data_IF_632558655246
#
_entry.id   IF_632558655246
#
_cell.length_a   1.000
_cell.length_b   1.000
_cell.length_c   1.000
_cell.angle_alpha   90.00
_cell.angle_beta   90.00
_cell.angle_gamma   90.00
#
_symmetry.space_group_name_H-M   'P 1'
#
loop_
_entity.id
_entity.type
_entity.pdbx_description
1 polymer ?
#
# COMPACT_ATOMS: atom_id res chain seq x y z
N UNK A 1 -6.60 53.10 18.65
CA UNK A 1 -5.48 51.70 18.81
C UNK A 1 -4.81 51.84 20.13
N UNK A 2 -4.20 52.95 20.00
CA UNK A 2 -3.42 53.18 21.05
C UNK A 2 -3.75 53.57 22.81
N UNK A 3 -5.17 54.17 22.85
CA UNK A 3 -6.14 54.08 23.84
C UNK A 3 -7.11 53.16 24.13
N UNK A 4 -7.43 52.23 23.87
CA UNK A 4 -8.16 51.28 24.06
C UNK A 4 -8.45 50.81 25.46
N UNK A 5 -9.15 50.90 26.33
CA UNK A 5 -9.30 50.41 27.65
C UNK A 5 -8.84 49.14 27.86
N UNK A 6 -8.75 47.93 28.86
CA UNK A 6 -8.32 47.02 29.04
C UNK A 6 -9.86 45.97 28.42
N UNK A 7 -10.97 46.49 29.15
CA UNK A 7 -12.06 46.48 28.65
C UNK A 7 -12.67 46.22 27.64
N UNK A 8 -12.18 47.16 26.76
CA UNK A 8 -12.67 47.17 25.13
C UNK A 8 -11.47 46.27 24.31
N UNK A 9 -10.07 46.33 24.99
CA UNK A 9 -9.47 45.29 24.08
C UNK A 9 -9.86 43.74 24.60
N UNK A 10 -10.68 43.57 25.84
CA UNK A 10 -10.75 42.08 25.68
C UNK A 10 -11.84 42.00 24.71
N UNK A 11 -12.81 42.52 25.10
CA UNK A 11 -13.81 42.59 24.35
C UNK A 11 -13.73 42.19 22.71
N UNK A 12 -12.73 42.89 21.89
CA UNK A 12 -11.87 42.91 20.95
C UNK A 12 -12.08 41.46 20.89
N UNK A 13 -10.78 40.86 22.01
CA UNK A 13 -10.01 39.86 21.69
C UNK A 13 -10.78 38.29 21.89
N UNK A 14 -12.22 38.88 22.37
CA UNK A 14 -12.90 37.89 22.46
C UNK A 14 -13.96 37.35 21.69
N UNK A 15 -13.78 38.49 20.25
CA UNK A 15 -14.53 38.06 18.84
C UNK A 15 -13.55 37.76 17.98
N UNK A 16 -12.32 37.28 18.10
CA UNK A 16 -11.24 36.70 17.53
C UNK A 16 -10.75 35.32 17.59
N UNK A 17 -10.07 34.92 16.78
CA UNK A 17 -9.30 33.40 16.93
C UNK A 17 -7.70 34.23 17.89
N UNK A 18 -7.29 33.44 17.97
CA UNK A 18 -5.66 33.32 18.50
C UNK A 18 -5.02 33.72 17.15
N UNK A 19 -5.16 33.23 16.06
CA UNK A 19 -4.27 33.77 15.11
C UNK A 19 -4.78 35.38 14.34
N UNK A 20 -5.76 35.65 14.69
CA UNK A 20 -6.31 36.87 14.38
C UNK A 20 -5.70 37.96 15.43
N UNK A 21 -5.98 37.38 16.59
CA UNK A 21 -5.09 38.14 17.47
C UNK A 21 -3.90 38.40 17.23
N UNK A 22 -2.92 38.04 16.91
CA UNK A 22 -1.56 37.48 16.55
C UNK A 22 -1.06 38.59 15.45
N UNK A 23 -2.53 38.27 14.37
CA UNK A 23 -2.08 39.11 13.51
C UNK A 23 -2.15 40.54 13.79
N UNK A 24 -3.52 41.27 14.26
CA UNK A 24 -3.09 42.43 14.99
C UNK A 24 -2.50 42.60 15.61
N UNK A 25 -1.88 42.32 16.67
CA UNK A 25 -0.79 42.48 17.27
C UNK A 25 0.53 42.44 16.77
N UNK A 26 1.08 42.14 15.61
CA UNK A 26 1.98 41.93 15.14
C UNK A 26 2.15 42.92 13.96
N UNK A 27 0.67 43.46 13.81
CA UNK A 27 0.58 44.94 12.95
C UNK A 27 0.69 45.86 13.55
N UNK A 28 0.22 46.16 14.85
CA UNK A 28 0.09 47.46 15.62
C UNK A 28 0.92 47.18 16.80
N UNK A 29 1.78 48.07 16.70
CA UNK A 29 3.61 47.87 17.53
C UNK A 29 2.38 48.62 19.15
N UNK A 30 1.70 49.34 19.02
CA UNK A 30 1.23 49.66 20.50
C UNK A 30 0.34 48.43 21.05
N UNK A 31 0.55 47.45 20.82
CA UNK A 31 -0.74 46.27 21.42
C UNK A 31 0.99 45.00 21.37
N UNK A 32 1.88 45.35 21.22
CA UNK A 32 3.19 44.56 22.08
C UNK A 32 2.59 43.20 22.92
N UNK A 33 2.73 42.38 23.07
CA UNK A 33 2.62 41.11 24.42
C UNK A 33 2.61 41.19 25.17
N UNK A 34 3.79 42.21 25.67
CA UNK A 34 4.97 42.48 27.00
C UNK A 34 3.69 43.30 27.17
N UNK A 35 2.66 43.92 27.16
CA UNK A 35 2.15 45.75 27.29
C UNK A 35 1.02 44.77 28.82
N UNK A 36 1.25 45.33 29.51
CA UNK A 36 -0.01 44.79 31.16
C UNK A 36 -1.23 44.59 30.53
N UNK A 37 -1.72 46.08 29.41
CA UNK A 37 -2.96 45.85 29.21
C UNK A 37 -3.31 44.75 28.51
N UNK A 38 -2.40 44.39 26.86
CA UNK A 38 -2.59 43.44 26.35
C UNK A 38 -3.08 42.11 27.36
N UNK A 39 -1.80 41.59 28.32
CA UNK A 39 -1.91 41.04 29.12
C UNK A 39 -3.13 40.24 29.97
N UNK A 40 -3.32 41.47 30.41
CA UNK A 40 -5.11 41.42 31.04
C UNK A 40 -5.88 41.35 30.24
N UNK A 41 -6.09 41.62 29.33
CA UNK A 41 -6.96 41.50 28.34
C UNK A 41 -7.34 40.56 27.77
N UNK A 42 -6.02 39.55 27.45
CA UNK A 42 -5.59 38.21 27.15
C UNK A 42 -6.28 37.27 28.69
N UNK A 43 -6.00 37.13 29.41
CA UNK A 43 -6.35 36.70 31.06
C UNK A 43 -7.61 36.74 31.08
N UNK A 44 -8.31 38.00 30.47
CA UNK A 44 -9.89 37.63 30.75
C UNK A 44 -10.73 36.99 30.01
N UNK A 45 -10.38 37.00 28.39
CA UNK A 45 -10.92 36.12 27.61
C UNK A 45 -10.51 34.57 27.89
N UNK A 46 -9.23 34.58 27.96
CA UNK A 46 -9.27 33.33 28.55
C UNK A 46 -9.79 32.51 29.37
N UNK A 47 -10.56 33.20 30.83
CA UNK A 47 -10.74 32.63 31.85
C UNK A 47 -12.65 33.00 31.10
N UNK A 48 -12.82 34.05 30.54
CA UNK A 48 -14.64 33.94 30.24
C UNK A 48 -14.82 33.10 29.48
N UNK A 49 -14.24 33.20 28.01
CA UNK A 49 -14.75 32.07 26.78
C UNK A 49 -13.91 30.84 27.27
N UNK A 50 -12.62 30.51 27.46
CA UNK A 50 -12.36 29.26 28.12
C UNK A 50 -12.61 28.09 29.06
N UNK A 51 -13.19 28.96 30.16
CA UNK A 51 -12.89 28.80 31.29
C UNK A 51 -13.68 27.15 31.43
N UNK A 52 -14.15 27.14 30.72
CA UNK A 52 -14.78 25.25 31.36
C UNK A 52 -13.39 24.42 30.50
N UNK A 53 -12.74 24.50 29.40
CA UNK A 53 -11.45 23.76 29.42
C UNK A 53 -10.33 24.23 30.01
N UNK A 54 -10.11 25.62 30.71
CA UNK A 54 -8.94 26.15 31.25
C UNK A 54 -9.41 26.64 32.65
N UNK A 55 -10.30 26.14 33.45
CA UNK A 55 -10.22 26.54 34.88
C UNK A 55 -9.23 25.81 35.84
N UNK A 56 -7.95 25.26 35.46
CA UNK A 56 -7.13 25.51 36.35
C UNK A 56 -5.92 26.72 35.71
N UNK A 57 -6.28 27.35 35.11
CA UNK A 57 -5.25 28.84 35.08
C UNK A 57 -6.12 29.50 35.60
N UNK A 58 -5.99 29.89 36.87
CA UNK A 58 -6.37 30.91 38.15
C UNK A 58 -5.82 31.98 37.64
N UNK A 59 -6.77 33.17 37.50
CA UNK A 59 -6.46 34.74 37.12
C UNK A 59 -5.37 35.06 38.23
N UNK A 60 -5.73 34.08 39.12
CA UNK A 60 -4.68 34.63 40.83
C UNK A 60 -3.59 34.57 40.53
N UNK A 61 -3.26 33.24 39.95
CA UNK A 61 -2.12 31.88 39.61
C UNK A 61 -1.17 33.16 38.91
N UNK A 62 0.16 33.76 39.69
CA UNK A 62 1.35 33.99 38.54
C UNK A 62 1.83 33.38 37.84
N UNK A 63 1.22 31.79 37.93
CA UNK A 63 2.57 30.65 37.25
C UNK A 63 2.06 30.62 35.62
N UNK A 64 1.17 30.98 34.98
CA UNK A 64 1.08 30.94 33.83
C UNK A 64 1.58 32.27 33.14
N UNK A 65 1.82 32.39 31.88
CA UNK A 65 1.90 33.44 30.96
C UNK A 65 0.70 33.92 30.40
N UNK A 66 0.28 35.02 30.22
CA UNK A 66 -1.11 36.13 29.60
C UNK A 66 -0.13 36.13 28.25
N UNK A 67 -0.27 35.11 28.06
CA UNK A 67 0.71 35.02 26.31
C UNK A 67 -0.52 34.35 25.01
N UNK A 68 -0.48 34.81 24.02
CA UNK A 68 -1.02 34.28 22.74
C UNK A 68 -0.73 32.91 22.63
N UNK A 69 0.13 32.06 22.87
CA UNK A 69 0.45 30.52 22.69
C UNK A 69 -0.38 30.02 23.79
N UNK A 70 -0.93 30.83 25.47
CA UNK A 70 -1.54 29.77 26.04
C UNK A 70 -3.13 29.99 25.77
N UNK A 71 -3.84 31.37 25.19
CA UNK A 71 -4.96 31.31 24.14
C UNK A 71 -5.04 30.59 22.60
N UNK A 72 -4.23 30.10 22.42
CA UNK A 72 -4.09 29.11 21.54
C UNK A 72 -3.94 27.66 22.36
N UNK A 73 -3.78 27.43 22.89
CA UNK A 73 -3.44 26.34 23.23
C UNK A 73 -4.92 26.02 23.97
N UNK A 74 -5.36 26.91 24.68
CA UNK A 74 -7.37 26.94 25.11
C UNK A 74 -8.18 26.76 23.94
N UNK A 75 -7.48 26.95 22.87
CA UNK A 75 -8.61 27.04 21.52
C UNK A 75 -8.52 25.75 21.53
N UNK A 76 -7.49 24.92 20.96
CA UNK A 76 -6.87 23.44 20.81
C UNK A 76 -7.45 22.62 21.80
N UNK A 77 -7.57 23.21 22.85
CA UNK A 77 -8.39 22.24 24.37
C UNK A 77 -9.69 22.13 23.78
N UNK A 78 -10.53 23.32 23.42
CA UNK A 78 -11.91 23.46 23.29
C UNK A 78 -12.47 22.65 22.34
N UNK A 79 -11.33 22.86 21.26
CA UNK A 79 -11.78 22.35 19.70
C UNK A 79 -12.07 20.13 20.35
N UNK A 80 -11.06 19.77 21.42
CA UNK A 80 -10.63 18.56 21.79
C UNK A 80 -11.63 18.39 22.47
N UNK A 81 -12.66 19.71 23.66
CA UNK A 81 -13.37 18.80 24.19
C UNK A 81 -14.82 18.98 23.12
N UNK A 82 -14.93 19.53 22.14
CA UNK A 82 -16.08 19.30 21.27
C UNK A 82 -16.28 18.16 20.33
N UNK A 83 -14.72 17.72 19.85
CA UNK A 83 -14.54 16.41 19.41
C UNK A 83 -14.95 15.32 20.42
N UNK A 84 -14.65 15.88 21.65
CA UNK A 84 -14.39 14.11 22.43
C UNK A 84 -16.34 14.28 23.09
N UNK A 85 -17.17 15.43 23.29
CA UNK A 85 -18.86 15.28 23.27
C UNK A 85 -19.27 15.38 22.02
N UNK A 86 -18.63 14.76 21.09
CA UNK A 86 -19.36 14.62 19.63
C UNK A 86 -19.16 13.17 19.05
N UNK A 87 -19.93 12.62 18.63
CA UNK A 87 -19.77 11.03 17.73
C UNK A 87 -18.95 11.63 16.53
N UNK A 88 -17.97 10.66 16.23
CA UNK A 88 -17.51 10.75 14.73
C UNK A 88 -17.69 9.74 14.26
N UNK A 89 -18.60 9.46 13.60
CA UNK A 89 -18.50 8.36 12.80
C UNK A 89 -17.55 7.90 11.31
N UNK A 90 -17.70 6.65 11.21
CA UNK A 90 -16.81 6.38 9.69
C UNK A 90 -17.48 6.92 8.56
N UNK A 91 -17.31 7.14 7.31
CA UNK A 91 -17.80 7.50 6.59
C UNK A 91 -18.66 6.73 5.81
N UNK A 92 -18.33 5.34 5.63
CA UNK A 92 -18.94 3.87 5.71
C UNK A 92 -19.70 3.42 6.71
N UNK A 93 -20.29 3.51 7.61
CA UNK A 93 -21.10 3.69 8.64
C UNK A 93 -22.16 4.64 8.51
N UNK A 94 -22.55 5.24 7.90
CA UNK A 94 -23.08 6.26 7.49
C UNK A 94 -24.58 6.52 7.26
N UNK A 95 -25.58 5.20 7.58
CA UNK A 95 -26.91 4.68 7.03
C UNK A 95 -28.26 5.83 7.73
N UNK A 96 -27.34 5.95 9.01
CA UNK A 96 -28.17 7.18 9.71
C UNK A 96 -27.71 8.26 10.19
N UNK A 97 -26.73 9.00 9.22
CA UNK A 97 -26.70 10.31 9.71
C UNK A 97 -27.42 11.51 9.21
N UNK A 98 -27.62 12.37 10.42
CA UNK A 98 -28.47 13.37 10.26
C UNK A 98 -28.01 14.32 8.94
N UNK A 99 -29.41 14.85 8.39
CA UNK A 99 -28.69 16.05 7.21
C UNK A 99 -28.09 17.11 7.57
N UNK A 100 -27.74 17.54 8.79
CA UNK A 100 -27.04 18.52 9.58
C UNK A 100 -25.35 18.19 9.87
N UNK A 101 -25.36 17.02 9.48
CA UNK A 101 -23.72 16.42 9.13
C UNK A 101 -22.97 16.97 8.17
N UNK A 102 -21.43 16.66 8.71
CA UNK A 102 -20.34 17.28 7.93
C UNK A 102 -19.71 16.49 7.64
N UNK A 103 -18.99 16.00 6.27
CA UNK A 103 -17.97 14.80 6.25
C UNK A 103 -16.54 15.75 6.24
N UNK A 104 -15.50 15.23 6.68
CA UNK A 104 -14.26 15.87 7.11
C UNK A 104 -13.23 14.66 6.80
N UNK A 105 -12.07 15.05 6.79
CA UNK A 105 -10.96 14.40 6.68
C UNK A 105 -10.41 13.66 7.86
N UNK A 106 -10.40 12.36 7.83
CA UNK A 106 -9.98 11.74 8.86
C UNK A 106 -8.34 11.73 9.71
N UNK A 107 -7.76 11.68 8.32
CA UNK A 107 -6.34 12.09 8.97
C UNK A 107 -5.82 13.65 9.74
N UNK A 108 -6.58 14.56 8.97
CA UNK A 108 -7.18 16.05 9.88
C UNK A 108 -7.01 15.58 11.34
N UNK A 109 -8.59 14.86 11.68
CA UNK A 109 -9.06 14.31 12.68
C UNK A 109 -7.40 13.78 14.17
N UNK A 110 -7.02 12.76 12.52
CA UNK A 110 -5.78 12.09 13.46
C UNK A 110 -4.65 13.03 14.13
N UNK A 111 -4.23 14.04 12.98
CA UNK A 111 -3.74 15.21 13.04
C UNK A 111 -3.78 15.76 14.08
N UNK A 112 -5.26 16.60 14.24
CA UNK A 112 -5.71 17.45 15.22
C UNK A 112 -5.54 16.48 16.50
N UNK A 113 -5.83 15.79 17.20
CA UNK A 113 -5.76 14.66 18.56
C UNK A 113 -4.13 14.59 18.87
N UNK A 114 -3.14 14.69 17.74
CA UNK A 114 -1.88 14.26 17.88
C UNK A 114 -1.21 15.83 18.52
N UNK A 115 -1.94 16.92 17.48
CA UNK A 115 -1.90 18.43 18.15
C UNK A 115 -2.12 18.87 19.88
N UNK A 116 -3.53 18.34 19.64
CA UNK A 116 -4.07 18.67 21.36
C UNK A 116 -3.01 18.06 22.46
N UNK A 117 -2.62 16.98 22.35
CA UNK A 117 -1.75 16.00 22.99
C UNK A 117 0.00 16.97 23.58
N UNK A 118 0.07 18.15 22.62
CA UNK A 118 1.15 18.26 22.52
C UNK A 118 0.72 20.08 23.22
N UNK A 119 -0.64 20.40 23.10
CA UNK A 119 -0.68 21.77 23.76
C UNK A 119 -1.80 21.55 25.28
N UNK A 120 -2.11 20.27 25.49
CA UNK A 120 -2.27 19.81 26.79
C UNK A 120 -1.35 19.73 27.43
N UNK A 121 -0.13 19.26 27.58
CA UNK A 121 1.19 19.07 28.09
C UNK A 121 1.96 20.39 28.20
N UNK A 122 1.67 21.25 27.14
CA UNK A 122 2.21 22.63 27.31
C UNK A 122 1.25 23.58 28.37
N UNK A 123 0.11 23.17 28.89
CA UNK A 123 -0.53 23.97 29.29
C UNK A 123 -1.16 23.07 30.71
N UNK A 124 -0.29 21.72 31.20
CA UNK A 124 -0.68 20.76 32.35
C UNK A 124 0.56 21.32 33.13
N UNK A 125 1.49 22.14 32.57
CA UNK A 125 3.03 22.33 33.31
C UNK A 125 2.81 23.58 34.32
N UNK A 126 1.51 24.29 34.05
CA UNK A 126 1.06 25.53 34.62
C UNK A 126 0.01 24.88 35.95
N UNK A 127 -0.45 23.88 35.79
CA UNK A 127 -1.34 23.49 37.08
C UNK A 127 -0.31 23.16 38.26
N UNK A 128 0.99 23.15 38.54
CA UNK A 128 2.05 22.42 39.56
C UNK A 128 2.49 23.93 39.97
N UNK A 129 2.35 23.99 41.27
CA UNK A 129 3.42 24.49 42.28
C UNK A 129 4.59 24.73 41.91
N UNK A 130 5.25 26.18 41.97
CA UNK A 130 6.51 26.23 41.79
C UNK A 130 7.55 25.18 42.75
N UNK A 131 7.29 24.48 43.89
CA UNK A 131 7.71 23.62 44.18
C UNK A 131 7.50 22.24 44.03
N UNK A 132 6.40 21.90 43.06
CA UNK A 132 6.74 20.72 42.47
C UNK A 132 7.32 20.75 41.13
N UNK A 133 7.45 21.80 40.56
CA UNK A 133 8.40 21.96 39.13
C UNK A 133 9.12 22.08 39.49
N UNK A 134 10.02 22.59 40.62
CA UNK A 134 11.43 22.01 41.33
C UNK A 134 12.14 21.17 41.14
N UNK A 135 11.10 20.07 41.76
CA UNK A 135 11.11 18.87 41.89
C UNK A 135 11.37 17.91 40.65
N UNK A 136 10.31 18.27 39.54
CA UNK A 136 10.48 18.21 38.50
C UNK A 136 11.62 18.22 37.58
N UNK A 137 11.82 19.60 36.98
CA UNK A 137 13.30 19.84 36.78
C UNK A 137 14.65 19.44 37.53
N UNK A 138 14.64 18.97 38.52
CA UNK A 138 15.58 18.28 39.48
C UNK A 138 15.82 16.59 38.56
N UNK A 139 14.43 16.30 38.11
CA UNK A 139 14.38 15.05 37.36
C UNK A 139 14.71 15.16 36.17
N UNK A 140 14.80 15.73 35.66
CA UNK A 140 14.69 16.02 33.90
C UNK A 140 15.60 16.69 33.23
N UNK A 141 16.54 16.94 34.29
CA UNK A 141 17.62 17.51 33.40
C UNK A 141 18.85 16.83 32.64
N UNK A 142 18.21 15.81 31.86
CA UNK A 142 18.78 14.67 30.92
C UNK A 142 18.03 14.97 29.40
N UNK A 143 16.87 15.50 29.50
CA UNK A 143 15.87 15.72 28.28
C UNK A 143 14.86 17.15 27.58
N UNK A 144 15.93 18.30 27.98
CA UNK A 144 15.08 19.59 27.99
C UNK A 144 15.40 20.76 26.76
N UNK A 145 15.95 20.65 25.73
CA UNK A 145 16.18 21.24 25.05
C UNK A 145 15.17 21.77 24.10
N UNK A 146 14.19 21.31 23.99
CA UNK A 146 12.98 20.91 22.64
C UNK A 146 11.91 21.74 22.84
N UNK A 147 11.72 23.01 24.09
CA UNK A 147 10.55 23.44 24.37
C UNK A 147 10.27 24.69 24.00
N UNK A 148 11.35 25.78 23.08
CA UNK A 148 11.30 26.72 22.31
C UNK A 148 10.62 26.45 20.67
N UNK A 149 10.32 25.39 20.64
CA UNK A 149 9.65 25.35 19.42
C UNK A 149 8.50 24.85 19.37
N UNK A 150 7.24 25.25 20.12
CA UNK A 150 5.84 25.28 19.50
C UNK A 150 6.03 25.79 18.26
N UNK A 151 6.47 24.95 17.13
CA UNK A 151 6.89 25.60 15.79
C UNK A 151 5.42 25.56 15.17
N UNK A 152 4.93 26.91 14.26
CA UNK A 152 4.28 27.10 13.31
C UNK A 152 4.33 25.88 12.33
N UNK A 153 5.77 25.21 12.02
CA UNK A 153 5.18 24.08 11.20
C UNK A 153 4.74 23.05 11.58
N UNK A 154 3.59 22.72 12.33
CA UNK A 154 2.84 22.04 12.87
C UNK A 154 1.83 22.21 11.81
N UNK A 155 1.54 23.46 11.33
CA UNK A 155 0.27 23.91 10.57
C UNK A 155 0.64 23.20 8.87
N UNK A 156 1.81 22.59 8.45
CA UNK A 156 1.59 22.05 7.42
C UNK A 156 0.63 20.71 7.10
N UNK A 157 1.49 19.72 7.97
CA UNK A 157 0.67 18.70 8.21
C UNK A 157 -0.59 18.33 8.39
N UNK A 158 -1.31 19.77 9.10
CA UNK A 158 -2.94 19.86 9.27
C UNK A 158 -3.67 20.51 8.13
N UNK A 159 -2.70 21.49 7.02
CA UNK A 159 -3.06 21.69 5.82
C UNK A 159 -2.94 20.34 4.78
N UNK A 160 -2.19 20.26 4.84
CA UNK A 160 -1.87 18.85 3.22
C UNK A 160 -3.15 17.42 4.08
N UNK A 161 -3.26 17.28 5.32
CA UNK A 161 -4.40 16.54 5.89
C UNK A 161 -5.49 17.26 5.35
N UNK A 162 -5.93 18.11 5.73
CA UNK A 162 -7.13 19.14 5.35
C UNK A 162 -7.79 18.71 3.64
N UNK A 163 -6.49 18.65 2.84
CA UNK A 163 -6.67 18.96 1.23
C UNK A 163 -6.79 17.45 0.79
N UNK A 164 -6.55 16.63 1.57
CA UNK A 164 -6.13 14.98 1.12
C UNK A 164 -7.97 14.64 0.73
N UNK A 165 -9.10 15.03 1.38
CA UNK A 165 -10.23 14.84 0.50
C UNK A 165 -11.19 15.53 -0.63
N UNK A 166 -9.76 16.38 -1.08
CA UNK A 166 -10.34 17.18 -1.88
C UNK A 166 -9.89 17.04 -3.26
N UNK A 167 -10.33 17.29 -4.62
CA UNK A 167 -9.16 16.87 -5.98
C UNK A 167 -8.76 18.36 -6.11
N UNK A 168 -8.65 18.55 -7.01
CA UNK A 168 -7.71 19.35 -8.37
C UNK A 168 -8.66 20.34 -8.64
N UNK A 169 -10.27 19.93 -8.31
CA UNK A 169 -11.07 20.69 -9.04
C UNK A 169 -12.07 21.57 -7.64
N UNK A 170 -11.49 21.28 -6.35
CA UNK A 170 -11.58 21.84 -5.33
C UNK A 170 -13.01 21.01 -4.84
N UNK A 171 -13.34 19.85 -5.33
CA UNK A 171 -15.05 19.16 -4.87
C UNK A 171 -13.98 17.90 -3.94
N UNK A 172 -14.89 17.27 -3.52
CA UNK A 172 -14.92 16.00 -3.12
C UNK A 172 -14.13 14.95 -4.22
N UNK A 173 -12.88 14.11 -3.64
CA UNK A 173 -12.71 13.12 -4.31
C UNK A 173 -13.42 11.59 -4.27
N UNK A 174 -12.94 11.31 -5.45
CA UNK A 174 -13.98 10.18 -5.93
C UNK A 174 -14.07 8.94 -4.17
N UNK A 175 -14.70 8.62 -4.00
CA UNK A 175 -14.94 7.56 -3.13
C UNK A 175 -14.16 6.35 -2.91
N UNK A 176 -13.86 5.64 -4.40
CA UNK A 176 -13.33 4.84 -4.73
C UNK A 176 -11.39 5.00 -4.41
N UNK A 177 -11.30 6.10 -3.99
CA UNK A 177 -10.39 6.77 -4.35
C UNK A 177 -9.63 6.60 -3.04
N UNK A 178 -10.77 7.20 -2.01
CA UNK A 178 -10.28 7.74 -0.81
C UNK A 178 -9.54 6.42 0.52
N UNK A 179 -8.83 5.70 0.45
CA UNK A 179 -7.77 4.75 1.01
C UNK A 179 -7.04 4.95 1.93
N UNK A 180 -6.55 4.96 3.09
CA UNK A 180 -5.52 4.72 4.23
C UNK A 180 -5.99 6.21 4.82
N UNK A 181 -5.12 7.05 4.44
CA UNK A 181 -4.89 8.32 5.28
C UNK A 181 -6.06 9.31 4.72
N UNK A 182 -6.32 9.03 3.55
CA UNK A 182 -7.66 9.44 2.42
C UNK A 182 -9.22 9.45 2.92
N UNK A 183 -9.07 8.44 4.08
CA UNK A 183 -10.34 8.12 4.35
C UNK A 183 -10.86 9.59 4.88
N UNK A 184 -12.37 9.22 5.17
CA UNK A 184 -13.76 10.15 5.32
C UNK A 184 -14.03 9.94 6.75
N UNK A 185 -14.66 11.29 7.44
CA UNK A 185 -15.14 11.17 8.62
C UNK A 185 -16.32 12.23 8.20
N UNK A 186 -17.50 11.72 9.37
CA UNK A 186 -18.39 12.66 9.60
C UNK A 186 -18.78 13.21 11.28
N UNK A 187 -18.89 14.58 11.19
CA UNK A 187 -19.01 14.97 13.09
C UNK A 187 -20.20 16.09 12.22
N UNK A 188 -20.96 15.68 13.23
CA UNK A 188 -22.28 17.52 13.27
C UNK A 188 -21.97 18.50 12.79
N UNK A 189 -22.64 19.05 12.10
CA UNK A 189 -22.65 20.33 11.81
C UNK A 189 -22.44 21.39 12.64
N UNK A 190 -23.22 21.44 13.96
CA UNK A 190 -23.04 22.56 15.13
C UNK A 190 -21.38 22.56 15.56
N UNK A 191 -20.58 21.30 15.77
CA UNK A 191 -19.67 21.16 16.31
C UNK A 191 -18.73 21.37 15.04
N UNK A 192 -18.54 21.10 13.83
CA UNK A 192 -18.08 21.59 12.61
C UNK A 192 -18.22 22.97 12.86
N UNK A 193 -19.51 23.93 12.31
CA UNK A 193 -19.36 25.34 12.85
C UNK A 193 -18.30 25.54 13.98
N UNK A 194 -18.18 25.16 15.19
CA UNK A 194 -17.46 25.91 15.95
C UNK A 194 -16.00 25.34 15.75
N UNK A 195 -15.68 24.75 15.06
CA UNK A 195 -14.54 24.08 14.85
C UNK A 195 -13.31 25.23 13.75
N UNK A 196 -13.84 24.85 13.02
CA UNK A 196 -13.59 26.34 11.57
C UNK A 196 -13.21 27.34 12.19
N UNK A 197 -13.82 28.00 12.98
CA UNK A 197 -13.65 28.99 13.77
C UNK A 197 -11.83 29.21 13.99
N UNK A 198 -11.53 28.36 14.73
CA UNK A 198 -10.50 28.10 15.26
C UNK A 198 -9.43 27.03 14.64
N UNK A 199 -10.02 26.33 13.69
CA UNK A 199 -9.24 25.71 12.54
C UNK A 199 -9.26 26.03 11.32
N UNK A 200 -9.07 27.12 10.43
CA UNK A 200 -9.43 27.18 8.97
C UNK A 200 -8.79 26.16 8.01
N UNK A 201 -8.06 25.15 8.67
CA UNK A 201 -7.52 24.55 7.33
C UNK A 201 -8.35 23.63 7.58
N UNK A 202 -9.14 23.30 8.08
CA UNK A 202 -10.48 21.96 7.95
C UNK A 202 -11.37 22.53 7.06
N UNK A 203 -11.17 21.78 6.40
CA UNK A 203 -12.28 21.73 5.05
C UNK A 203 -13.00 20.23 5.45
N UNK A 204 -14.86 20.63 5.29
CA UNK A 204 -15.57 20.33 4.98
C UNK A 204 -16.80 20.28 4.22
N UNK A 205 -17.49 19.42 3.96
CA UNK A 205 -18.47 19.09 3.26
C UNK A 205 -20.20 18.75 3.87
N UNK A 206 -21.16 19.35 3.23
CA UNK A 206 -22.39 19.14 4.09
C UNK A 206 -22.79 17.49 3.35
N UNK A 207 -23.38 16.57 4.51
CA UNK A 207 -23.88 15.30 3.17
C UNK A 207 -25.12 15.40 2.47
N UNK A 208 -25.50 16.52 2.68
CA UNK A 208 -27.23 17.07 1.37
C UNK A 208 -26.40 17.43 0.26
N UNK A 209 -25.22 17.80 0.25
CA UNK A 209 -24.65 17.92 -1.02
C UNK A 209 -23.32 17.72 -1.28
N UNK A 210 -23.07 16.40 -0.45
CA UNK A 210 -21.88 15.56 -0.87
C UNK A 210 -22.04 14.59 -2.00
N UNK A 211 -21.76 15.21 -3.11
CA UNK A 211 -21.31 14.46 -4.61
C UNK A 211 -19.50 14.51 -4.48
N UNK A 212 -19.17 13.29 -5.14
CA UNK A 212 -17.83 13.02 -5.65
C UNK A 212 -18.00 14.46 -7.03
N UNK A 213 -16.89 14.63 -6.90
CA UNK A 213 -16.37 15.33 -7.88
C UNK A 213 -16.66 14.59 -9.55
N UNK A 214 -17.52 14.84 -10.46
CA UNK A 214 -17.78 14.35 -11.43
C UNK A 214 -16.79 14.00 -12.81
N UNK A 215 -15.79 15.36 -12.73
CA UNK A 215 -14.88 15.49 -13.26
C UNK A 215 -13.63 14.05 -12.77
N UNK A 216 -13.59 14.32 -12.00
CA UNK A 216 -12.47 12.70 -11.03
C UNK A 216 -13.13 11.81 -11.52
N UNK A 217 -14.70 11.49 -11.08
CA UNK A 217 -15.23 9.89 -11.67
C UNK A 217 -15.04 9.96 -13.17
N UNK A 218 -15.56 10.97 -14.08
CA UNK A 218 -15.70 10.67 -15.17
C UNK A 218 -13.76 10.36 -16.10
N UNK A 219 -12.87 11.04 -15.54
CA UNK A 219 -11.70 10.34 -15.49
C UNK A 219 -11.48 9.12 -15.25
N UNK A 220 -11.83 8.67 -13.79
CA UNK A 220 -11.78 7.41 -13.41
C UNK A 220 -12.06 6.28 -14.60
N UNK A 221 -13.45 6.51 -14.45
CA UNK A 221 -14.02 5.56 -15.32
C UNK A 221 -13.52 5.66 -17.08
N UNK A 222 -13.05 6.63 -17.34
CA UNK A 222 -11.94 6.95 -18.42
C UNK A 222 -10.97 5.90 -18.63
N UNK A 223 -10.18 6.16 -17.62
CA UNK A 223 -8.95 4.90 -16.99
C UNK A 223 -9.06 3.78 -17.22
N UNK A 224 -10.30 3.56 -16.16
CA UNK A 224 -10.93 2.00 -16.27
C UNK A 224 -11.11 1.49 -17.89
N UNK A 225 -11.74 2.29 -18.08
CA UNK A 225 -12.17 1.53 -19.48
C UNK A 225 -11.36 1.90 -20.45
N UNK A 226 -10.11 2.80 -20.33
CA UNK A 226 -8.59 2.35 -21.73
C UNK A 226 -7.74 1.33 -21.04
N UNK A 227 -7.56 1.45 -19.45
CA UNK A 227 -7.16 0.16 -18.71
C UNK A 227 -7.81 -1.53 -19.10
N UNK A 228 -9.16 -1.59 -19.30
CA UNK A 228 -9.37 -2.69 -20.06
C UNK A 228 -10.00 -3.15 -21.26
N UNK A 229 -9.65 -2.42 -22.03
CA UNK A 229 -9.29 -2.28 -23.60
C UNK A 229 -7.95 -2.35 -23.76
N UNK A 230 -7.18 -2.30 -22.99
CA UNK A 230 -5.46 -2.46 -23.16
C UNK A 230 -5.50 -3.86 -22.80
N UNK A 231 -6.03 -4.25 -21.76
CA UNK A 231 -6.21 -5.70 -21.39
C UNK A 231 -6.73 -6.69 -22.70
N UNK A 232 -7.73 -6.24 -23.08
CA UNK A 232 -8.81 -6.96 -24.31
C UNK A 232 -7.73 -7.07 -25.60
N UNK A 233 -7.04 -5.83 -26.16
CA UNK A 233 -5.97 -5.62 -27.16
C UNK A 233 -4.98 -6.82 -26.77
N UNK A 234 -4.15 -6.43 -25.74
CA UNK A 234 -3.30 -7.76 -25.49
C UNK A 234 -3.79 -9.08 -25.55
N UNK A 235 -4.85 -9.65 -24.77
CA UNK A 235 -5.30 -10.73 -24.92
C UNK A 235 -5.25 -11.44 -25.65
N UNK A 236 -6.23 -10.63 -27.08
CA UNK A 236 -6.39 -10.54 -28.54
C UNK A 236 -5.13 -10.80 -29.20
N UNK A 237 -3.69 -10.21 -28.86
CA UNK A 237 -2.93 -10.07 -29.32
C UNK A 237 -1.94 -11.08 -29.51
N UNK A 238 -1.80 -11.40 -28.09
CA UNK A 238 -1.01 -12.65 -27.04
C UNK A 238 -2.17 -14.27 -27.23
N UNK A 239 -3.23 -14.26 -27.93
CA UNK A 239 -3.95 -15.77 -27.74
C UNK A 239 -4.75 -15.81 -28.36
N UNK A 240 -5.29 -14.59 -29.35
CA UNK A 240 -6.40 -14.75 -30.73
C UNK A 240 -5.59 -15.69 -31.62
N UNK A 241 -6.77 -16.37 -32.64
CA UNK A 241 -6.39 -17.13 -33.79
C UNK A 241 -4.99 -18.39 -32.92
N UNK A 242 -4.80 -18.80 -31.81
CA UNK A 242 -3.86 -20.06 -31.80
C UNK A 242 -4.65 -20.92 -30.57
N UNK A 243 -5.66 -21.69 -30.74
CA UNK A 243 -6.44 -22.52 -29.88
C UNK A 243 -5.49 -23.51 -28.93
N UNK A 244 -3.69 -23.87 -29.20
CA UNK A 244 -2.73 -24.44 -28.32
C UNK A 244 -3.00 -23.12 -27.38
N UNK A 245 -2.56 -22.22 -27.34
CA UNK A 245 -2.15 -20.48 -26.65
C UNK A 245 -2.76 -20.76 -25.55
N UNK A 246 -4.51 -21.12 -26.29
CA UNK A 246 -5.14 -20.79 -25.00
C UNK A 246 -5.54 -21.88 -23.99
N UNK A 247 -5.28 -22.99 -24.77
CA UNK A 247 -5.02 -24.47 -24.33
C UNK A 247 -4.18 -24.20 -23.23
N UNK A 248 -2.74 -23.60 -23.60
CA UNK A 248 -1.61 -23.43 -22.39
C UNK A 248 -2.00 -22.56 -21.06
N UNK A 249 -3.04 -21.36 -21.66
CA UNK A 249 -2.96 -20.57 -21.08
C UNK A 249 -4.20 -21.37 -19.18
N UNK A 250 -5.19 -22.33 -20.12
CA UNK A 250 -6.05 -22.52 -19.23
C UNK A 250 -5.52 -24.05 -18.54
N UNK A 251 -4.23 -24.15 -18.59
CA UNK A 251 -3.43 -25.24 -18.10
C UNK A 251 -3.13 -25.17 -16.78
N UNK A 252 -3.49 -26.19 -15.95
CA UNK A 252 -3.05 -26.33 -14.37
C UNK A 252 -2.00 -27.34 -14.10
N UNK A 253 -2.17 -28.31 -14.61
CA UNK A 253 -1.63 -30.01 -14.09
C UNK A 253 -0.13 -29.61 -14.55
N UNK A 254 0.45 -28.47 -15.73
CA UNK A 254 2.04 -28.63 -16.23
C UNK A 254 2.16 -29.32 -16.78
N UNK A 255 1.12 -30.60 -17.48
CA UNK A 255 1.91 -30.99 -19.10
C UNK A 255 -0.10 -30.94 -19.78
N UNK A 256 0.31 -31.49 -20.96
CA UNK A 256 -1.15 -31.32 -21.54
C UNK A 256 -1.69 -33.06 -21.46
N UNK A 257 -3.37 -32.74 -21.44
CA UNK A 257 -4.17 -33.95 -21.38
C UNK A 257 -3.97 -35.07 -21.65
N UNK A 258 -3.42 -35.14 -23.35
CA UNK A 258 -3.18 -35.85 -24.10
C UNK A 258 -1.95 -37.05 -23.65
N UNK A 259 -1.44 -36.68 -23.01
CA UNK A 259 0.40 -36.90 -22.63
C UNK A 259 0.40 -38.68 -22.21
N UNK A 260 -0.60 -38.57 -21.11
CA UNK A 260 -0.45 -40.05 -21.19
C UNK A 260 -2.10 -40.65 -21.19
N UNK A 261 -2.09 -42.07 -21.61
CA UNK A 261 -3.47 -42.99 -21.80
C UNK A 261 -4.06 -42.33 -20.80
N UNK A 262 -5.97 -42.75 -20.92
CA UNK A 262 -6.54 -42.59 -19.98
C UNK A 262 -6.63 -44.19 -19.50
N UNK A 263 -6.04 -43.84 -18.08
CA UNK A 263 -6.44 -45.29 -16.96
C UNK A 263 -7.64 -45.77 -16.90
N UNK A 264 -7.46 -46.99 -17.30
CA UNK A 264 -8.74 -48.12 -16.70
C UNK A 264 -8.32 -48.18 -15.37
N UNK A 265 -9.06 -48.18 -14.71
CA UNK A 265 -9.22 -48.23 -12.87
C UNK A 265 -8.46 -48.92 -12.32
N UNK A 266 -7.58 -49.90 -12.37
CA UNK A 266 -6.83 -51.01 -12.20
C UNK A 266 -5.22 -50.68 -12.10
N UNK A 267 -4.40 -50.29 -11.13
CA UNK A 267 -3.23 -50.16 -11.48
C UNK A 267 -2.29 -48.86 -11.40
N UNK A 268 -1.99 -48.46 -10.03
CA UNK A 268 -1.15 -46.70 -9.63
C UNK A 268 -0.11 -46.85 -10.93
N UNK A 269 0.06 -46.44 -12.01
CA UNK A 269 1.29 -46.32 -13.05
C UNK A 269 0.63 -45.76 -14.30
N UNK A 270 1.26 -44.70 -14.57
CA UNK A 270 0.76 -43.66 -15.69
C UNK A 270 1.53 -44.27 -16.84
N UNK A 271 0.70 -44.68 -17.79
CA UNK A 271 1.28 -44.81 -19.09
C UNK A 271 1.32 -43.90 -20.23
N UNK A 272 2.46 -43.80 -20.42
CA UNK A 272 2.66 -42.61 -22.45
C UNK A 272 1.43 -42.85 -23.12
N UNK A 273 0.72 -41.85 -23.72
CA UNK A 273 -0.07 -42.29 -24.21
C UNK A 273 0.41 -43.24 -25.96
N UNK A 274 -0.06 -44.06 -26.37
CA UNK A 274 0.02 -44.86 -27.78
C UNK A 274 -0.59 -43.74 -28.88
N UNK A 275 0.01 -42.73 -29.59
CA UNK A 275 -0.84 -42.06 -30.52
C UNK A 275 -0.41 -43.10 -31.53
N UNK A 276 -1.68 -43.16 -32.22
CA UNK A 276 -2.02 -44.11 -33.12
C UNK A 276 -2.65 -43.18 -34.41
N UNK A 277 -2.11 -42.85 -35.64
CA UNK A 277 -2.22 -42.48 -36.67
C UNK A 277 -3.50 -42.44 -37.38
N UNK A 278 -4.53 -41.78 -36.83
CA UNK A 278 -6.01 -41.59 -37.71
C UNK A 278 -5.80 -41.19 -39.31
N UNK A 279 -4.85 -40.74 -40.13
CA UNK A 279 -4.50 -39.95 -40.83
C UNK A 279 -3.17 -40.11 -41.69
N UNK A 280 -2.43 -40.76 -41.50
CA UNK A 280 -1.45 -40.98 -41.94
C UNK A 280 0.18 -40.20 -41.93
N UNK A 281 -0.23 -39.14 -40.82
CA UNK A 281 0.96 -37.76 -41.27
C UNK A 281 1.39 -38.09 -39.11
N UNK A 282 2.53 -38.84 -38.89
CA UNK A 282 3.25 -38.93 -37.25
C UNK A 282 3.17 -39.91 -36.74
N UNK A 283 3.74 -40.93 -36.74
CA UNK A 283 3.95 -42.06 -36.07
C UNK A 283 4.48 -41.46 -34.70
N UNK A 284 4.28 -40.62 -33.90
CA UNK A 284 4.85 -39.95 -32.91
C UNK A 284 4.23 -38.86 -32.55
N UNK A 285 4.41 -38.28 -31.09
CA UNK A 285 3.94 -37.25 -30.52
C UNK A 285 5.16 -36.35 -30.05
N UNK A 286 5.38 -34.91 -30.38
CA UNK A 286 6.93 -34.21 -29.91
C UNK A 286 6.42 -33.57 -28.97
N UNK A 287 7.18 -33.19 -27.61
CA UNK A 287 7.10 -32.30 -26.40
C UNK A 287 7.72 -31.33 -26.20
N UNK A 288 7.89 -30.62 -25.66
CA UNK A 288 8.90 -29.64 -25.10
C UNK A 288 9.09 -29.24 -23.84
N UNK A 289 10.32 -28.76 -23.25
CA UNK A 289 10.00 -28.15 -21.47
C UNK A 289 9.91 -26.64 -21.79
N UNK A 290 8.70 -26.27 -21.43
CA UNK A 290 9.01 -24.61 -20.72
C UNK A 290 9.00 -24.09 -19.40
N UNK A 291 10.33 -23.50 -19.34
CA UNK A 291 10.08 -23.09 -17.45
C UNK A 291 9.26 -22.62 -17.06
N UNK A 292 8.52 -23.17 -15.80
CA UNK A 292 7.05 -22.86 -15.15
C UNK A 292 7.39 -20.82 -14.44
N UNK A 293 8.26 -20.49 -14.01
CA UNK A 293 8.65 -19.27 -13.94
C UNK A 293 8.08 -18.32 -14.65
N UNK A 294 8.72 -18.72 -16.12
CA UNK A 294 8.29 -18.18 -17.36
C UNK A 294 7.13 -18.33 -17.86
N UNK A 295 6.64 -19.86 -17.51
CA UNK A 295 4.62 -19.23 -17.99
C UNK A 295 4.43 -18.59 -17.33
N UNK A 296 4.08 -18.80 -15.94
CA UNK A 296 3.87 -17.73 -15.00
C UNK A 296 3.55 -16.83 -15.20
N UNK A 297 4.99 -16.25 -15.74
CA UNK A 297 4.74 -14.23 -16.03
C UNK A 297 3.64 -14.06 -17.15
N UNK A 298 3.95 -15.37 -18.12
CA UNK A 298 3.66 -15.32 -19.48
C UNK A 298 1.85 -15.13 -18.92
N UNK A 299 1.45 -16.13 -18.77
CA UNK A 299 -0.26 -16.22 -17.88
C UNK A 299 -0.45 -14.76 -17.04
N UNK A 300 0.64 -14.42 -16.35
CA UNK A 300 0.16 -13.20 -15.58
C UNK A 300 0.07 -11.66 -16.60
N UNK A 301 0.75 -11.48 -17.67
CA UNK A 301 0.99 -10.40 -18.91
C UNK A 301 0.00 -10.54 -19.53
N UNK A 302 -0.46 -11.59 -19.75
CA UNK A 302 -1.59 -12.16 -20.57
C UNK A 302 -2.93 -11.51 -19.97
N UNK A 303 -2.95 -11.70 -19.13
CA UNK A 303 -4.22 -11.32 -17.90
C UNK A 303 -4.24 -10.26 -17.16
N UNK A 304 -3.18 -9.34 -17.28
CA UNK A 304 -3.30 -8.73 -16.30
C UNK A 304 -3.19 -7.50 -17.09
N UNK A 305 -3.09 -5.81 -16.44
CA UNK A 305 -2.99 -4.78 -16.77
C UNK A 305 -1.20 -4.09 -17.01
N UNK A 306 -0.38 -5.06 -16.43
CA UNK A 306 0.78 -4.60 -16.18
C UNK A 306 1.79 -5.02 -17.65
N UNK A 307 2.96 -4.25 -18.07
CA UNK A 307 3.30 -4.13 -19.18
C UNK A 307 4.72 -5.29 -19.13
N UNK A 308 4.94 -6.02 -18.04
CA UNK A 308 6.06 -6.94 -17.68
C UNK A 308 5.98 -8.29 -18.61
N UNK A 309 6.41 -7.95 -19.98
CA UNK A 309 6.13 -9.04 -21.44
C UNK A 309 7.30 -10.23 -20.74
N UNK A 310 7.07 -11.02 -20.22
CA UNK A 310 7.98 -12.53 -19.85
C UNK A 310 9.40 -12.37 -21.01
N UNK A 311 9.17 -11.51 -22.32
CA UNK A 311 10.55 -12.26 -22.16
C UNK A 311 10.86 -13.04 -23.52
N UNK A 312 11.60 -13.59 -23.63
CA UNK A 312 12.21 -14.96 -24.19
C UNK A 312 12.02 -16.21 -23.56
N UNK A 313 11.55 -17.56 -24.13
CA UNK A 313 12.07 -18.62 -23.76
C UNK A 313 13.35 -18.86 -23.37
N UNK A 314 13.62 -18.92 -22.07
CA UNK A 314 15.44 -19.42 -21.26
C UNK A 314 15.69 -20.41 -21.11
N UNK A 315 15.80 -21.81 -21.94
CA UNK A 315 16.08 -22.62 -21.77
C UNK A 315 17.83 -23.70 -21.55
N UNK A 316 18.87 -22.82 -21.18
CA UNK A 316 20.29 -22.25 -20.80
C UNK A 316 20.99 -23.45 -19.99
N UNK A 317 20.38 -23.36 -19.27
CA UNK A 317 20.12 -24.03 -18.17
C UNK A 317 20.04 -25.89 -18.15
N UNK A 318 19.45 -26.48 -18.77
CA UNK A 318 18.93 -27.62 -19.35
C UNK A 318 20.21 -27.93 -20.51
N UNK A 319 21.21 -27.29 -20.52
CA UNK A 319 22.61 -27.64 -21.37
C UNK A 319 23.55 -27.35 -20.67
N UNK A 320 24.26 -28.61 -21.10
CA UNK A 320 25.66 -28.60 -20.65
C UNK A 320 26.72 -27.97 -21.60
N UNK A 321 27.28 -27.04 -21.14
CA UNK A 321 28.18 -26.47 -22.06
C UNK A 321 29.32 -26.99 -22.42
N UNK A 322 30.04 -27.94 -21.68
CA UNK A 322 31.03 -28.50 -21.48
C UNK A 322 30.67 -29.64 -22.38
N UNK A 323 29.74 -30.40 -22.23
CA UNK A 323 29.61 -31.56 -23.42
C UNK A 323 28.38 -31.65 -24.17
N UNK A 324 28.23 -30.15 -24.79
CA UNK A 324 27.04 -29.93 -25.60
C UNK A 324 26.23 -30.56 -25.65
N UNK A 325 25.73 -31.25 -24.53
CA UNK A 325 24.14 -32.20 -24.17
C UNK A 325 23.51 -31.85 -23.10
N UNK A 326 22.30 -32.25 -23.10
CA UNK A 326 21.30 -31.71 -22.90
C UNK A 326 21.30 -32.17 -21.01
N UNK A 327 20.98 -31.57 -20.24
CA UNK A 327 20.72 -31.87 -18.59
C UNK A 327 19.59 -32.01 -18.26
N UNK A 328 18.74 -33.07 -18.21
CA UNK A 328 17.17 -33.46 -18.11
C UNK A 328 17.18 -33.56 -16.61
N UNK A 329 16.41 -32.49 -16.21
CA UNK A 329 15.88 -32.43 -14.84
C UNK A 329 15.26 -34.04 -14.05
N UNK A 330 15.95 -34.68 -13.18
CA UNK A 330 15.48 -35.87 -12.54
C UNK A 330 13.83 -36.21 -12.33
N UNK A 331 13.30 -35.43 -12.00
CA UNK A 331 11.89 -35.28 -12.04
C UNK A 331 10.65 -35.22 -13.02
N UNK A 332 11.81 -35.07 -14.09
CA UNK A 332 11.19 -35.01 -15.44
C UNK A 332 10.94 -36.53 -15.86
N UNK A 333 12.46 -37.39 -15.88
CA UNK A 333 12.52 -38.48 -16.49
C UNK A 333 11.82 -40.04 -15.18
N UNK A 334 11.61 -39.05 -14.17
CA UNK A 334 10.63 -39.86 -12.98
C UNK A 334 9.16 -39.79 -13.86
N UNK A 335 8.64 -38.51 -14.07
CA UNK A 335 7.80 -38.46 -14.31
C UNK A 335 7.37 -39.09 -15.53
N UNK A 336 8.00 -38.85 -16.53
CA UNK A 336 7.26 -39.92 -17.52
C UNK A 336 7.33 -41.27 -17.57
N UNK A 337 8.28 -41.96 -17.00
CA UNK A 337 8.38 -42.90 -16.48
C UNK A 337 6.93 -43.65 -15.49
N UNK A 338 5.59 -42.94 -15.67
CA UNK A 338 4.71 -43.23 -15.13
C UNK A 338 4.43 -42.90 -13.43
N UNK A 339 5.32 -42.16 -12.83
CA UNK A 339 5.13 -41.58 -11.30
C UNK A 339 4.25 -40.46 -11.22
N UNK A 340 3.72 -40.06 -10.33
CA UNK A 340 2.99 -38.80 -10.47
C UNK A 340 3.90 -37.74 -10.24
N UNK A 341 3.78 -36.52 -11.11
CA UNK A 341 4.61 -35.09 -10.77
C UNK A 341 4.76 -34.57 -9.36
N UNK A 342 3.74 -34.90 -8.40
CA UNK A 342 4.14 -34.51 -7.04
C UNK A 342 4.83 -35.43 -6.45
N UNK A 343 4.56 -36.96 -6.61
CA UNK A 343 5.99 -37.68 -6.38
C UNK A 343 7.12 -37.68 -6.82
N UNK A 344 7.39 -37.66 -8.35
CA UNK A 344 8.80 -36.91 -8.97
C UNK A 344 9.26 -35.60 -8.29
N UNK A 345 9.12 -34.87 -7.85
CA UNK A 345 9.54 -33.76 -7.40
C UNK A 345 9.81 -33.54 -5.62
N UNK A 346 8.87 -33.99 -4.88
CA UNK A 346 9.10 -34.70 -3.71
C UNK A 346 10.30 -35.67 -3.45
N UNK A 347 10.33 -36.94 -5.14
CA UNK A 347 12.05 -37.70 -4.45
C UNK A 347 13.37 -37.10 -4.88
N UNK A 348 12.87 -35.83 -5.88
CA UNK A 348 14.12 -35.37 -6.12
C UNK A 348 14.42 -34.12 -5.22
N UNK A 349 13.73 -33.73 -4.86
CA UNK A 349 13.73 -32.72 -3.70
C UNK A 349 14.49 -32.68 -2.31
N UNK A 350 14.35 -34.17 -2.34
CA UNK A 350 15.06 -34.33 -0.86
C UNK A 350 16.28 -34.57 -1.14
N UNK A 351 16.71 -35.08 -2.27
CA UNK A 351 18.19 -34.64 -2.79
C UNK A 351 19.31 -33.34 -3.42
N UNK A 352 18.48 -32.26 -3.09
CA UNK A 352 19.09 -31.33 -3.31
C UNK A 352 19.08 -29.83 -2.62
N UNK A 353 20.04 -29.10 -2.23
CA UNK A 353 19.75 -28.22 -1.15
C UNK A 353 18.95 -26.98 -1.75
N UNK A 354 18.72 -26.92 -3.25
CA UNK A 354 17.85 -26.02 -3.68
C UNK A 354 16.53 -26.46 -4.12
N UNK A 355 15.24 -25.56 -4.31
CA UNK A 355 14.38 -26.04 -4.93
C UNK A 355 14.61 -26.22 -6.33
N UNK A 356 14.44 -27.35 -7.01
CA UNK A 356 14.53 -27.63 -8.20
C UNK A 356 13.40 -26.56 -9.67
N UNK A 357 14.40 -25.63 -10.44
CA UNK A 357 13.61 -25.09 -11.24
C UNK A 357 12.81 -26.07 -12.12
N UNK A 358 11.62 -25.68 -12.01
CA UNK A 358 10.26 -26.80 -12.44
C UNK A 358 10.03 -26.45 -13.71
N UNK A 359 9.77 -27.04 -14.38
CA UNK A 359 9.17 -27.06 -16.27
C UNK A 359 7.83 -27.66 -16.00
N UNK A 360 6.92 -27.07 -17.38
CA UNK A 360 5.86 -27.76 -17.36
C UNK A 360 6.33 -28.74 -18.84
N UNK A 361 5.55 -29.35 -19.48
CA UNK A 361 5.34 -29.81 -20.29
C UNK A 361 4.51 -29.37 -21.54
N UNK A 362 5.21 -29.20 -22.89
CA UNK A 362 4.10 -28.52 -23.78
C UNK A 362 3.97 -29.87 -24.84
N UNK A 363 3.13 -29.28 -26.13
CA UNK A 363 2.93 -30.16 -26.92
C UNK A 363 3.67 -28.94 -27.96
N UNK A 364 3.89 -29.90 -29.35
CA UNK A 364 4.82 -29.25 -30.45
C UNK A 364 4.29 -27.80 -30.40
N UNK A 365 2.73 -27.42 -30.94
CA UNK A 365 1.99 -27.12 -31.94
C UNK A 365 2.17 -25.52 -30.65
N UNK A 366 1.94 -26.11 -28.83
CA UNK A 366 1.71 -25.24 -28.27
C UNK A 366 3.27 -24.43 -27.82
N UNK A 367 4.69 -25.28 -28.71
CA UNK A 367 5.91 -24.74 -28.28
C UNK A 367 6.22 -24.01 -29.57
N UNK A 368 5.53 -24.04 -30.68
CA UNK A 368 5.56 -23.03 -31.90
C UNK A 368 4.80 -21.97 -31.75
N UNK A 369 3.69 -22.23 -31.64
CA UNK A 369 2.81 -20.92 -31.18
C UNK A 369 3.71 -19.88 -30.15
N UNK A 370 4.71 -20.50 -29.40
CA UNK A 370 5.31 -19.64 -28.43
C UNK A 370 6.40 -19.31 -29.17
N UNK A 371 7.44 -19.88 -29.10
CA UNK A 371 9.09 -19.54 -30.05
C UNK A 371 8.43 -18.30 -31.01
N UNK A 372 7.25 -18.55 -32.13
CA UNK A 372 7.05 -17.70 -32.84
C UNK A 372 6.60 -16.13 -32.49
N UNK A 373 6.46 -15.96 -31.06
CA UNK A 373 5.66 -15.12 -30.61
C UNK A 373 7.21 -14.33 -30.08
N UNK A 374 7.26 -15.20 -29.19
CA UNK A 374 8.69 -15.07 -27.87
C UNK A 374 9.87 -14.96 -27.94
N UNK A 375 10.20 -15.77 -29.28
CA UNK A 375 11.51 -17.03 -29.07
C UNK A 375 11.75 -17.54 -28.37
N UNK A 376 12.88 -18.63 -28.50
CA UNK A 376 13.48 -19.56 -27.69
C UNK A 376 14.81 -19.28 -28.13
N UNK A 377 15.34 -19.28 -27.31
CA UNK A 377 17.07 -19.61 -26.91
C UNK A 377 17.49 -21.03 -27.32
N UNK A 378 17.13 -22.04 -26.76
CA UNK A 378 17.47 -23.71 -26.92
C UNK A 378 16.22 -24.49 -26.66
N UNK A 379 15.32 -25.18 -27.69
CA UNK A 379 14.39 -26.50 -27.55
C UNK A 379 14.74 -27.61 -27.25
N UNK A 380 14.42 -27.90 -26.03
CA UNK A 380 14.71 -29.08 -25.00
C UNK A 380 13.66 -30.20 -25.20
N UNK A 381 13.42 -31.03 -25.59
CA UNK A 381 12.22 -32.05 -26.80
C UNK A 381 12.84 -33.12 -26.41
N UNK A 382 11.01 -34.08 -26.45
CA UNK A 382 11.06 -35.35 -25.95
C UNK A 382 10.13 -36.16 -27.00
N UNK A 383 10.15 -37.31 -27.63
CA UNK A 383 9.57 -37.53 -28.88
C UNK A 383 8.69 -38.75 -27.80
N UNK A 384 7.53 -39.45 -28.08
CA UNK A 384 6.58 -40.46 -27.90
C UNK A 384 6.18 -41.19 -29.03
N UNK A 385 7.29 -42.58 -28.51
CA UNK A 385 6.57 -43.57 -29.61
C UNK A 385 6.57 -44.70 -29.01
N UNK A 386 4.99 -45.34 -29.10
CA UNK A 386 4.73 -46.62 -28.79
C UNK A 386 4.66 -46.79 -27.69
N UNK A 387 4.61 -45.38 -26.69
CA UNK A 387 4.40 -45.47 -25.54
C UNK A 387 5.70 -45.21 -24.52
N UNK A 388 7.00 -45.00 -25.34
CA UNK A 388 8.27 -44.98 -24.42
C UNK A 388 8.63 -43.28 -25.16
N UNK A 389 9.04 -42.60 -24.04
CA UNK A 389 9.80 -41.32 -24.55
C UNK A 389 11.05 -42.00 -24.96
N UNK A 390 11.32 -40.06 -26.09
CA UNK A 390 13.25 -40.36 -26.72
C UNK A 390 13.51 -39.24 -26.13
N UNK A 391 14.52 -38.76 -25.86
CA UNK A 391 15.08 -37.23 -25.61
C UNK A 391 15.72 -36.64 -27.19
N UNK A 392 14.97 -35.79 -27.76
CA UNK A 392 16.11 -35.53 -28.89
C UNK A 392 17.16 -34.91 -28.89
N UNK A 393 17.82 -34.68 -28.03
CA UNK A 393 19.00 -34.53 -27.50
C UNK A 393 19.76 -35.56 -26.81
N UNK A 394 21.17 -35.89 -27.30
CA UNK A 394 21.80 -36.66 -25.94
C UNK A 394 21.77 -35.73 -24.51
N UNK A 395 21.21 -37.00 -23.67
CA UNK A 395 21.54 -36.84 -22.08
C UNK A 395 22.74 -36.69 -21.48
N UNK A 396 23.25 -35.67 -21.04
CA UNK A 396 24.47 -35.27 -20.58
C UNK A 396 24.82 -36.39 -18.89
N UNK A 397 25.24 -37.61 -19.26
CA UNK A 397 25.44 -38.36 -17.97
C UNK A 397 26.06 -37.78 -16.94
N UNK A 398 27.08 -37.30 -16.89
CA UNK A 398 28.09 -36.61 -16.58
C UNK A 398 27.40 -35.42 -15.43
N UNK A 399 27.05 -34.00 -15.64
CA UNK A 399 26.67 -33.43 -15.33
C UNK A 399 25.10 -33.30 -14.28
N UNK A 400 25.13 -33.82 -13.49
CA UNK A 400 23.42 -33.47 -12.83
C UNK A 400 22.75 -32.24 -12.69
N UNK A 401 21.66 -32.20 -13.12
CA UNK A 401 20.93 -31.08 -13.12
C UNK A 401 20.62 -30.18 -11.59
N UNK A 402 20.95 -29.40 -11.31
CA UNK A 402 20.99 -28.44 -9.88
C UNK A 402 22.46 -28.79 -9.32
N UNK A 403 23.81 -29.05 -10.06
CA UNK A 403 24.98 -29.62 -9.11
C UNK A 403 26.00 -28.22 -9.61
N UNK A 404 25.36 -27.27 -10.09
CA UNK A 404 26.62 -25.97 -10.52
C UNK A 404 25.73 -24.84 -10.39
N UNK A 405 26.81 -23.65 -9.14
CA UNK A 405 26.84 -22.56 -8.60
C UNK A 405 26.58 -21.86 -7.70
N UNK A 406 27.68 -22.64 -6.55
CA UNK A 406 28.81 -22.42 -5.28
C UNK A 406 29.88 -21.80 -5.27
N UNK A 407 30.64 -20.81 -4.94
CA UNK A 407 32.36 -21.06 -5.01
C UNK A 407 32.16 -22.19 -3.94
N UNK A 408 32.76 -22.80 -4.19
CA UNK A 408 33.79 -23.82 -3.25
C UNK A 408 34.86 -23.23 -2.33
N UNK A 409 33.98 -22.26 -1.13
CA UNK A 409 34.81 -21.91 0.28
C UNK A 409 34.66 -22.61 0.92
N UNK A 410 36.02 -23.24 1.71
CA UNK A 410 35.90 -23.31 2.68
C UNK A 410 35.40 -24.77 3.20
N UNK A 411 36.17 -25.86 3.19
CA UNK A 411 36.64 -27.15 3.92
C UNK A 411 37.62 -26.47 4.92
N UNK A 412 37.48 -26.45 6.21
CA UNK A 412 39.12 -26.31 6.70
C UNK A 412 39.74 -27.23 7.20
N UNK A 413 41.06 -27.19 7.16
CA UNK A 413 42.30 -28.11 7.13
C UNK A 413 41.67 -29.21 8.48
N UNK A 414 41.46 -29.92 8.94
CA UNK A 414 41.73 -30.70 10.15
C UNK A 414 42.53 -32.04 10.05
N UNK A 415 43.85 -31.04 10.78
CA UNK A 415 44.69 -32.13 11.51
C UNK A 415 45.48 -33.17 10.51
N UNK A 416 46.75 -33.12 10.38
CA UNK A 416 47.95 -33.69 11.05
C UNK A 416 49.39 -33.26 10.32
#
# INVERSE_FOLDING_TARGET
MEQLSEGLLAHLFSLLSARDVLQVVSTCRSLSPSTPCVQSALERVINHRFGSVASFLDASSSHWPRSLAVLRGTEVLRIKELLARSSTWSFEDAASCSPNCVVVSRAWLGAFRKRCQGFEQYLQQFRRTKRQQRRQNAAKKRDSVASEKLNLAANSTLSEAGVMIVCAHDALLPATQCVGRSRRAIISGDVFREIAVYAPELRGFSLRSCCDCTMCVLEQEARELEAEEKKRVRFDAEIAGSEEMLELLQRKNGFPKGLFSPVDTVGSRQQLAQHWSVSGRSKYATYFLVPKKWLNKWRKFVRSQGDDSPGPVLNAELVCLSHQKTIIPPYISMFLSGFSLEQSLKATQAVGSTPARQYEIVTFGEWEALYDRYCAEFAVGFDVINGAYHWRAQECQICNYGMGGGPSSNQPNSRR
#
